data_IF_009487169252
#
_entry.id   IF_009487169252
#
_cell.length_a   1.000
_cell.length_b   1.000
_cell.length_c   1.000
_cell.angle_alpha   90.00
_cell.angle_beta   90.00
_cell.angle_gamma   90.00
#
_symmetry.space_group_name_H-M   'P 1'
#
loop_
_entity.id
_entity.type
_entity.pdbx_description
1 polymer ?
#
# COMPACT_ATOMS: atom_id res chain seq x y z
N UNK A 1 -16.98 5.38 9.89
CA UNK A 1 -16.16 4.54 10.25
C UNK A 1 -14.74 3.92 9.09
N UNK A 2 -13.83 4.24 9.52
CA UNK A 2 -12.78 4.28 8.52
C UNK A 2 -11.45 3.12 8.66
N UNK A 3 -11.51 2.52 9.52
CA UNK A 3 -10.49 1.64 9.90
C UNK A 3 -10.66 0.26 8.80
N UNK A 4 -12.24 -0.33 9.33
CA UNK A 4 -12.76 -1.64 8.60
C UNK A 4 -12.04 -1.30 7.07
N UNK A 5 -12.69 -0.04 6.49
CA UNK A 5 -12.20 0.12 4.83
C UNK A 5 -11.51 -0.16 4.50
N UNK A 6 -10.52 0.60 5.30
CA UNK A 6 -8.59 0.17 4.92
C UNK A 6 -7.97 -1.01 5.07
N UNK A 7 -8.81 -1.88 5.99
CA UNK A 7 -8.14 -3.61 6.26
C UNK A 7 -8.84 -4.17 5.08
N UNK A 8 -10.10 -3.72 4.87
CA UNK A 8 -11.00 -4.67 4.15
C UNK A 8 -10.02 -4.09 2.43
N UNK A 9 -9.72 -3.11 2.14
CA UNK A 9 -9.20 -2.98 0.72
C UNK A 9 -7.77 -3.52 0.84
N UNK A 10 -7.04 -3.59 2.19
CA UNK A 10 -5.86 -4.00 2.15
C UNK A 10 -5.76 -5.95 2.23
N UNK A 11 -6.99 -6.65 1.82
CA UNK A 11 -7.36 -7.87 2.14
C UNK A 11 -8.10 -7.74 0.94
N UNK A 12 -8.70 -7.40 0.42
CA UNK A 12 -8.81 -7.93 -1.36
C UNK A 12 -7.87 -7.70 -2.01
N UNK A 13 -6.30 -6.61 -1.92
CA UNK A 13 -5.37 -6.53 -2.57
C UNK A 13 -4.49 -7.43 -2.31
N UNK A 14 -4.34 -8.31 -0.90
CA UNK A 14 -3.78 -9.40 -0.67
C UNK A 14 -3.94 -10.74 -1.19
N UNK A 15 -5.15 -10.34 -1.15
CA UNK A 15 -6.29 -11.92 -1.53
C UNK A 15 -6.35 -12.42 -3.17
N UNK A 16 -6.61 -11.24 -3.76
CA UNK A 16 -5.97 -10.84 -5.23
C UNK A 16 -4.12 -11.27 -5.79
N UNK A 17 -3.64 -10.79 -4.61
CA UNK A 17 -1.81 -11.29 -5.45
C UNK A 17 -1.51 -10.18 -5.83
N UNK A 18 -1.98 -8.87 -5.54
CA UNK A 18 -1.96 -7.51 -6.27
C UNK A 18 -0.87 -6.80 -5.26
N UNK A 19 -1.08 -7.25 -3.95
CA UNK A 19 0.08 -6.35 -3.11
C UNK A 19 0.37 -7.76 -1.61
N UNK A 20 1.86 -7.45 -1.65
CA UNK A 20 2.27 -7.88 -0.41
C UNK A 20 2.31 -6.79 0.97
N UNK A 21 1.81 -7.19 1.81
CA UNK A 21 1.92 -6.14 2.98
C UNK A 21 3.63 -6.24 3.58
N UNK A 22 3.69 -4.93 3.84
CA UNK A 22 5.46 -4.83 4.76
C UNK A 22 5.19 -4.40 5.87
N UNK A 23 3.97 -3.67 6.21
CA UNK A 23 3.73 -3.62 7.36
C UNK A 23 2.47 -2.99 7.85
N UNK A 24 1.70 -3.41 9.28
CA UNK A 24 0.75 -2.78 9.72
C UNK A 24 0.97 -2.12 11.11
N UNK A 25 0.58 -0.99 11.46
CA UNK A 25 0.34 -0.27 12.77
C UNK A 25 -0.92 0.26 13.06
N UNK A 26 -1.11 -0.02 14.33
CA UNK A 26 -2.22 0.81 15.26
C UNK A 26 -1.40 1.47 16.16
N UNK A 27 -2.10 2.95 16.19
CA UNK A 27 -1.89 3.62 17.53
C UNK A 27 -2.86 4.53 17.64
N UNK A 28 -3.20 5.52 18.32
CA UNK A 28 -4.29 6.69 18.48
C UNK A 28 -3.40 7.75 17.96
N UNK A 29 -4.68 9.06 17.95
CA UNK A 29 -4.51 10.25 17.34
C UNK A 29 -5.06 10.93 18.63
N UNK A 30 -4.26 12.19 19.06
CA UNK A 30 -5.24 13.05 20.03
C UNK A 30 -5.54 14.02 18.84
N UNK A 31 -7.65 14.10 18.88
CA UNK A 31 -8.00 14.99 18.21
C UNK A 31 -9.15 15.80 19.23
N UNK A 32 -9.23 17.10 18.87
CA UNK A 32 -9.80 18.21 19.41
C UNK A 32 -11.35 17.86 18.88
N UNK A 33 -11.90 17.90 19.95
CA UNK A 33 -13.63 17.74 19.57
C UNK A 33 -14.14 18.82 19.44
N UNK A 34 -13.93 19.48 18.46
CA UNK A 34 -15.23 20.58 18.26
C UNK A 34 -16.51 20.67 18.88
N UNK A 35 -17.21 19.61 19.32
CA UNK A 35 -18.34 19.75 19.96
C UNK A 35 -18.36 20.06 21.45
N UNK A 36 -17.48 19.18 21.75
CA UNK A 36 -17.26 18.76 23.07
C UNK A 36 -16.34 19.72 23.83
N UNK A 37 -15.18 20.13 23.57
CA UNK A 37 -14.29 20.98 23.69
C UNK A 37 -13.24 20.62 24.27
N UNK A 38 -13.28 18.96 24.61
CA UNK A 38 -11.90 18.11 25.11
C UNK A 38 -11.26 17.63 23.93
N UNK A 39 -9.88 16.72 24.25
CA UNK A 39 -9.52 16.15 23.50
C UNK A 39 -9.84 14.69 23.48
N UNK A 40 -10.33 14.08 22.49
CA UNK A 40 -10.17 12.42 22.14
C UNK A 40 -9.39 11.73 21.88
N UNK A 41 -9.10 10.60 21.87
CA UNK A 41 -8.34 9.50 21.41
C UNK A 41 -8.96 9.09 20.36
N UNK A 42 -8.27 9.12 18.92
CA UNK A 42 -8.88 8.08 18.24
C UNK A 42 -8.11 7.08 17.46
N UNK A 43 -8.60 6.16 17.42
CA UNK A 43 -7.50 4.74 16.42
C UNK A 43 -7.48 5.40 15.41
N UNK A 44 -6.16 4.87 14.98
CA UNK A 44 -5.44 4.94 13.74
C UNK A 44 -4.57 4.18 13.28
N UNK A 45 -4.95 4.01 12.18
CA UNK A 45 -4.70 2.08 11.34
C UNK A 45 -3.52 2.75 10.21
N UNK A 46 -2.31 1.89 9.97
CA UNK A 46 -1.60 2.61 9.17
C UNK A 46 -0.78 0.70 8.03
N UNK A 47 -1.16 0.87 6.64
CA UNK A 47 -0.83 -0.17 6.05
C UNK A 47 -0.03 0.15 5.23
N UNK A 48 0.98 -0.16 4.53
CA UNK A 48 1.87 -0.47 3.90
C UNK A 48 2.10 -1.40 2.84
N UNK A 49 1.90 -1.34 2.08
CA UNK A 49 1.69 -2.32 0.71
C UNK A 49 2.71 -2.00 -0.43
N UNK A 50 3.28 -3.54 -0.78
CA UNK A 50 4.49 -3.09 -1.63
C UNK A 50 3.42 -3.96 -2.99
N UNK A 51 4.20 -3.41 -3.88
CA UNK A 51 3.35 -3.92 -5.56
C UNK A 51 4.08 -5.72 -5.78
N UNK A 52 2.95 -6.03 -6.27
CA UNK A 52 3.57 -7.49 -6.86
C UNK A 52 3.44 -7.36 -8.22
N UNK A 53 4.60 -8.75 -8.65
CA UNK A 53 4.71 -8.70 -10.30
C UNK A 53 3.29 -8.53 -11.11
N UNK A 54 2.43 -9.27 -10.80
CA UNK A 54 0.97 -9.51 -10.90
C UNK A 54 0.38 -8.19 -11.41
N UNK A 55 0.60 -7.05 -10.49
CA UNK A 55 -0.33 -5.88 -10.20
C UNK A 55 0.78 -4.85 -11.36
N UNK A 56 1.97 -5.40 -11.31
CA UNK A 56 2.75 -4.41 -12.82
C UNK A 56 2.93 -5.54 -13.99
N UNK A 57 2.19 -6.29 -14.13
CA UNK A 57 1.78 -7.34 -15.46
C UNK A 57 0.41 -6.64 -16.06
N UNK A 58 -0.27 -6.54 -14.86
CA UNK A 58 -2.25 -6.05 -15.25
C UNK A 58 -2.14 -4.37 -15.77
N UNK A 59 -1.19 -3.48 -15.37
CA UNK A 59 -0.77 -2.17 -14.98
C UNK A 59 -0.49 -1.53 -16.18
N UNK A 60 0.72 -2.32 -16.56
CA UNK A 60 1.59 -2.02 -17.69
C UNK A 60 0.93 -1.79 -18.88
N UNK A 61 0.58 -0.89 -19.79
CA UNK A 61 0.87 -0.86 -21.38
C UNK A 61 2.14 -1.57 -21.87
N UNK A 62 1.48 -2.50 -23.16
CA UNK A 62 2.21 -3.41 -23.67
C UNK A 62 3.50 -1.93 -24.34
N UNK A 63 3.57 -0.45 -24.70
CA UNK A 63 4.77 -0.24 -24.54
C UNK A 63 5.17 0.05 -23.75
N UNK A 64 5.01 -0.15 -22.45
CA UNK A 64 5.97 -0.06 -21.69
C UNK A 64 7.19 -0.98 -21.00
N UNK A 65 5.91 -2.33 -21.30
CA UNK A 65 6.80 -3.74 -21.02
C UNK A 65 7.89 -3.73 -21.84
N UNK A 66 8.49 -3.28 -22.65
CA UNK A 66 9.39 -3.09 -23.54
C UNK A 66 10.79 -2.63 -22.76
N UNK A 67 11.08 -1.10 -21.80
CA UNK A 67 11.42 -0.53 -21.16
C UNK A 67 12.11 -1.37 -19.86
N UNK A 68 10.74 -2.06 -19.28
CA UNK A 68 11.62 -2.64 -18.01
C UNK A 68 12.60 -3.58 -18.47
N UNK A 69 12.72 -4.58 -19.27
CA UNK A 69 13.34 -5.69 -19.61
C UNK A 69 14.88 -5.25 -19.46
N UNK A 70 15.04 -3.54 -20.30
CA UNK A 70 16.04 -3.25 -20.92
C UNK A 70 17.01 -2.92 -19.26
N UNK A 71 16.02 -2.37 -18.04
CA UNK A 71 16.44 -2.36 -17.11
C UNK A 71 17.31 -3.14 -15.96
N UNK A 72 16.41 -4.05 -16.59
CA UNK A 72 17.26 -5.18 -15.45
C UNK A 72 18.43 -6.01 -15.80
N UNK A 73 18.85 -5.52 -17.48
CA UNK A 73 19.81 -6.53 -18.16
C UNK A 73 21.22 -5.83 -17.84
N UNK A 74 21.18 -4.35 -17.26
CA UNK A 74 22.07 -3.44 -17.45
C UNK A 74 23.10 -3.41 -15.96
N UNK A 75 22.30 -4.03 -14.55
CA UNK A 75 22.89 -4.47 -12.99
C UNK A 75 23.50 -5.32 -13.37
N UNK A 76 23.19 -6.50 -14.42
CA UNK A 76 24.14 -7.87 -14.15
C UNK A 76 25.19 -7.88 -14.58
N UNK A 77 25.62 -7.27 -15.60
CA UNK A 77 26.84 -6.88 -16.46
C UNK A 77 28.28 -6.06 -15.77
N UNK A 78 28.08 -5.66 -14.75
CA UNK A 78 29.22 -4.71 -13.86
C UNK A 78 29.03 -5.14 -12.68
N UNK A 79 29.24 -6.47 -12.30
CA UNK A 79 30.37 -6.95 -11.06
C UNK A 79 31.65 -7.79 -11.95
#
# INVERSE_FOLDING_TARGET
>A
MAITTVVTVAEILKNNGLAVEKKVVTSTIGMKDETRGRLIQKARIEIVLAKTEKYVSMTTPPSARAREKEAVGKEEKKQ
#
